data_IF_824136805812
#
_entry.id   IF_824136805812
#
_cell.length_a   1.000
_cell.length_b   1.000
_cell.length_c   1.000
_cell.angle_alpha   90.00
_cell.angle_beta   90.00
_cell.angle_gamma   90.00
#
_symmetry.space_group_name_H-M   'P 1'
#
loop_
_entity.id
_entity.type
_entity.pdbx_description
1 polymer ?
#
# COMPACT_ATOMS: atom_id res chain seq x y z
N UNK A 1 -27.24 0.94 0.81
CA UNK A 1 -25.99 -0.31 0.44
C UNK A 1 -25.82 -0.48 -0.80
N UNK A 2 -24.63 -0.96 -1.31
CA UNK A 2 -24.87 -1.17 -3.20
C UNK A 2 -25.14 -2.57 -3.49
N UNK A 3 -25.53 -2.95 -4.61
CA UNK A 3 -26.34 -4.00 -5.15
C UNK A 3 -25.19 -5.21 -4.75
N UNK A 4 -24.12 -5.27 -4.80
CA UNK A 4 -23.32 -6.44 -4.52
C UNK A 4 -23.04 -6.65 -2.96
N UNK A 5 -23.03 -5.61 -2.31
CA UNK A 5 -23.07 -5.66 -0.60
C UNK A 5 -24.65 -6.81 -0.10
N UNK A 6 -25.91 -5.93 -0.74
CA UNK A 6 -26.94 -6.71 -0.52
C UNK A 6 -26.71 -8.51 -0.89
N UNK A 7 -25.73 -8.66 -1.95
CA UNK A 7 -25.84 -9.74 -2.08
C UNK A 7 -24.89 -10.46 -1.34
N UNK A 8 -23.82 -9.77 -0.72
CA UNK A 8 -23.15 -10.75 0.11
C UNK A 8 -23.50 -10.71 1.51
N UNK A 9 -24.10 -10.12 1.89
CA UNK A 9 -25.15 -9.95 2.89
C UNK A 9 -25.96 -11.15 2.98
N UNK A 10 -26.90 -11.49 1.93
CA UNK A 10 -27.91 -12.81 1.61
C UNK A 10 -27.39 -13.81 1.54
N UNK A 11 -26.30 -13.83 1.15
CA UNK A 11 -25.51 -15.13 0.69
C UNK A 11 -24.28 -15.43 2.50
N UNK A 12 -24.29 -14.56 3.39
CA UNK A 12 -23.38 -14.83 4.71
C UNK A 12 -22.29 -15.23 4.53
N UNK A 13 -21.50 -13.87 3.27
CA UNK A 13 -20.42 -13.54 3.24
C UNK A 13 -19.66 -12.40 3.86
N UNK A 14 -20.30 -12.07 4.16
CA UNK A 14 -19.32 -10.31 4.82
C UNK A 14 -19.09 -11.55 6.58
N UNK A 15 -17.98 -10.88 6.68
CA UNK A 15 -17.36 -10.75 7.59
C UNK A 15 -17.12 -9.91 8.50
N UNK A 16 -17.22 -8.41 8.45
CA UNK A 16 -16.95 -6.74 9.32
C UNK A 16 -17.65 -6.22 8.01
N UNK A 17 -18.22 -4.89 8.85
CA UNK A 17 -18.27 -3.47 7.90
C UNK A 17 -16.50 -2.98 7.69
N UNK A 18 -16.93 -2.81 6.23
CA UNK A 18 -15.83 -1.75 5.93
C UNK A 18 -15.52 -0.50 7.11
N UNK A 19 -13.93 -0.04 7.17
CA UNK A 19 -13.73 1.03 7.97
C UNK A 19 -13.79 1.92 7.22
N UNK A 20 -13.87 2.02 5.91
CA UNK A 20 -13.76 3.08 4.79
C UNK A 20 -12.56 3.40 4.03
N UNK A 21 -11.19 2.31 4.72
CA UNK A 21 -10.16 2.38 3.89
C UNK A 21 -10.34 1.84 2.55
N UNK A 22 -10.32 2.69 1.47
CA UNK A 22 -10.28 1.85 -0.15
C UNK A 22 -9.16 1.40 -0.58
N UNK A 23 -8.22 0.95 0.23
CA UNK A 23 -6.47 0.67 0.14
C UNK A 23 -6.43 -0.48 0.80
N UNK A 24 -6.99 -0.64 1.53
CA UNK A 24 -6.65 -1.54 2.64
C UNK A 24 -6.97 -2.82 1.97
N UNK A 25 -5.26 -3.94 2.03
CA UNK A 25 -5.41 -5.28 1.58
C UNK A 25 -6.03 -6.04 3.00
N UNK A 26 -7.04 -5.71 3.23
CA UNK A 26 -8.12 -6.62 4.08
C UNK A 26 -9.48 -6.82 3.26
N UNK A 27 -9.81 -8.22 3.07
CA UNK A 27 -11.18 -8.61 2.66
C UNK A 27 -11.91 -8.68 4.03
N UNK A 28 -13.08 -8.06 3.98
CA UNK A 28 -13.83 -8.28 4.84
C UNK A 28 -15.05 -8.33 4.31
N UNK A 29 -15.25 -9.88 2.83
CA UNK A 29 -15.86 -11.07 2.84
C UNK A 29 -15.65 -11.54 2.68
N UNK A 30 -15.68 -12.90 2.15
CA UNK A 30 -15.56 -14.53 1.85
C UNK A 30 -15.67 -14.28 0.09
N UNK A 31 -14.54 -14.29 -0.69
CA UNK A 31 -14.37 -14.50 -2.26
C UNK A 31 -14.79 -15.86 -2.58
N UNK A 32 -15.28 -15.33 -3.70
CA UNK A 32 -15.40 -17.61 -4.27
C UNK A 32 -14.11 -17.32 -5.17
N UNK A 33 -13.36 -16.69 -5.47
CA UNK A 33 -11.92 -17.15 -6.26
C UNK A 33 -11.12 -17.12 -4.83
N UNK A 34 -10.19 -17.64 -5.03
CA UNK A 34 -8.66 -17.74 -3.87
C UNK A 34 -8.31 -16.63 -3.63
N UNK A 35 -8.65 -16.27 -2.00
CA UNK A 35 -8.42 -14.88 -1.55
C UNK A 35 -7.00 -14.38 -2.17
N UNK A 36 -6.33 -15.27 -2.22
CA UNK A 36 -4.43 -14.90 -2.50
C UNK A 36 -4.86 -14.47 -3.55
N UNK A 37 -5.14 -14.99 -4.60
CA UNK A 37 -5.16 -14.84 -6.03
C UNK A 37 -6.28 -13.42 -6.08
N UNK A 38 -6.64 -13.00 -5.45
CA UNK A 38 -7.54 -11.90 -5.73
C UNK A 38 -6.33 -10.98 -5.03
N UNK A 39 -6.06 -10.79 -3.91
CA UNK A 39 -5.41 -9.61 -2.80
C UNK A 39 -4.11 -9.82 -3.63
N UNK A 40 -3.53 -10.25 -4.68
CA UNK A 40 -2.57 -10.47 -5.65
C UNK A 40 -2.62 -9.54 -6.72
N UNK A 41 -4.28 -9.80 -7.49
CA UNK A 41 -4.69 -9.27 -8.19
C UNK A 41 -4.81 -7.92 -8.04
N UNK A 42 -5.53 -8.01 -6.92
CA UNK A 42 -5.81 -6.04 -6.55
C UNK A 42 -4.22 -5.50 -6.24
N UNK A 43 -3.07 -6.28 -5.77
CA UNK A 43 -1.98 -5.47 -5.65
C UNK A 43 -1.32 -5.10 -7.05
N UNK A 44 -1.79 -5.89 -8.04
CA UNK A 44 -0.82 -5.78 -8.94
C UNK A 44 -1.75 -4.53 -9.98
N UNK A 45 -3.50 -4.56 -9.48
CA UNK A 45 -3.56 -3.56 -10.37
C UNK A 45 -3.48 -2.01 -9.92
N UNK A 46 -2.76 -1.87 -8.24
CA UNK A 46 -2.55 -0.79 -8.05
C UNK A 46 -1.04 -0.33 -8.20
N UNK A 47 0.26 -1.07 -8.18
CA UNK A 47 1.09 -0.93 -8.51
C UNK A 47 1.41 -0.90 -10.05
N UNK A 48 0.21 -1.20 -10.67
CA UNK A 48 0.72 -0.95 -12.61
C UNK A 48 0.21 0.26 -12.41
N UNK A 49 -1.04 0.98 -11.57
CA UNK A 49 -1.56 2.12 -12.11
C UNK A 49 -0.80 3.52 -11.65
N UNK A 50 -0.50 3.34 -10.03
CA UNK A 50 0.24 4.22 -9.41
C UNK A 50 1.45 3.55 -9.38
N UNK A 51 1.90 3.55 -10.59
CA UNK A 51 3.59 3.42 -10.71
C UNK A 51 4.72 4.38 -10.07
N UNK A 52 5.96 3.97 -9.57
CA UNK A 52 6.45 4.75 -8.86
C UNK A 52 6.92 6.25 -9.45
N UNK A 53 6.49 6.51 -11.34
CA UNK A 53 7.00 7.05 -12.33
C UNK A 53 5.30 8.11 -12.79
N UNK A 54 4.48 7.41 -12.10
CA UNK A 54 2.60 7.62 -12.24
C UNK A 54 3.15 7.69 -13.87
N UNK A 55 3.22 7.26 -14.97
CA UNK A 55 3.34 7.66 -15.93
C UNK A 55 1.69 6.46 -16.51
N UNK A 56 1.34 5.69 -16.08
CA UNK A 56 0.08 5.18 -16.61
C UNK A 56 -1.21 5.76 -15.73
N UNK A 57 -0.91 6.44 -14.54
CA UNK A 57 -1.99 7.01 -14.04
C UNK A 57 -1.99 8.38 -14.75
N UNK A 58 -1.00 8.94 -15.35
CA UNK A 58 -1.29 10.43 -16.15
C UNK A 58 -1.95 10.34 -17.42
N UNK A 59 -1.74 8.55 -18.11
CA UNK A 59 -2.09 8.76 -19.34
C UNK A 59 -3.01 8.78 -18.93
N UNK A 60 -3.73 8.05 -18.13
CA UNK A 60 -5.25 8.33 -17.57
C UNK A 60 -6.14 9.13 -17.66
N UNK A 61 -5.30 9.74 -17.06
CA UNK A 61 -5.86 11.15 -16.44
C UNK A 61 -5.73 11.82 -17.66
N UNK A 62 -5.28 12.05 -18.86
CA UNK A 62 -4.92 12.50 -20.20
C UNK A 62 -6.46 12.00 -21.04
N UNK A 63 -6.59 10.44 -21.07
CA UNK A 63 -8.00 10.01 -22.08
C UNK A 63 -9.04 10.65 -21.06
N UNK A 64 -8.95 10.77 -19.79
CA UNK A 64 -10.74 10.92 -19.13
C UNK A 64 -10.44 12.94 -19.07
N UNK A 65 -10.06 13.73 -19.20
CA UNK A 65 -9.24 15.13 -19.99
C UNK A 65 -9.97 15.32 -21.26
N UNK A 66 -9.56 14.38 -21.98
CA UNK A 66 -9.81 14.08 -23.60
C UNK A 66 -11.44 13.77 -23.56
N UNK A 67 -12.05 12.84 -23.45
CA UNK A 67 -13.25 12.59 -23.35
C UNK A 67 -14.54 13.67 -22.31
N UNK A 68 -13.81 14.43 -21.27
CA UNK A 68 -14.92 14.74 -20.51
C UNK A 68 -14.85 16.07 -21.08
N UNK A 69 -16.42 16.59 -21.06
CA UNK A 69 -16.51 18.16 -21.95
C UNK A 69 -16.15 19.03 -20.46
N UNK A 70 -15.61 20.57 -20.57
CA UNK A 70 -15.16 21.38 -19.45
C UNK A 70 -16.74 21.59 -18.09
N UNK A 71 -16.84 21.35 -17.11
CA UNK A 71 -17.63 22.19 -16.25
C UNK A 71 -18.17 23.43 -16.66
N UNK A 72 -19.06 23.92 -16.95
CA UNK A 72 -19.82 25.29 -16.99
C UNK A 72 -19.51 26.12 -15.87
N UNK A 73 -19.41 25.08 -14.69
CA UNK A 73 -18.96 26.04 -13.22
C UNK A 73 -18.08 27.06 -13.24
N UNK A 74 -18.16 28.13 -12.72
CA UNK A 74 -17.52 29.64 -12.47
C UNK A 74 -16.11 28.81 -11.92
N UNK A 75 -14.99 28.99 -12.70
CA UNK A 75 -13.81 28.59 -11.94
C UNK A 75 -13.43 29.60 -10.93
N UNK A 76 -13.54 29.26 -9.51
CA UNK A 76 -13.46 29.74 -8.89
C UNK A 76 -11.94 31.02 -8.33
N UNK A 77 -11.80 32.65 -8.02
CA UNK A 77 -10.84 33.07 -8.47
C UNK A 77 -9.70 32.26 -7.91
N UNK A 78 -8.44 31.99 -7.84
CA UNK A 78 -7.62 31.08 -7.29
C UNK A 78 -6.95 32.86 -6.40
N UNK A 79 -6.71 32.42 -5.31
CA UNK A 79 -6.02 33.09 -4.50
C UNK A 79 -4.11 33.37 -4.70
N UNK A 80 -3.58 34.53 -4.26
CA UNK A 80 -1.83 34.07 -4.44
C UNK A 80 -1.21 33.28 -3.76
N UNK A 81 -1.76 33.31 -2.31
CA UNK A 81 -1.19 31.85 -1.67
C UNK A 81 -1.56 30.31 -1.86
N UNK A 82 -2.39 30.40 -2.77
CA UNK A 82 -2.87 29.13 -3.29
C UNK A 82 -1.97 28.39 -4.90
N UNK A 83 -1.55 29.50 -5.35
CA UNK A 83 -0.55 29.83 -6.43
C UNK A 83 0.85 29.29 -5.87
N UNK A 84 0.98 30.14 -4.80
CA UNK A 84 2.37 30.07 -3.96
C UNK A 84 2.53 27.99 -3.46
N UNK A 85 1.37 28.08 -2.86
CA UNK A 85 1.15 26.37 -2.19
C UNK A 85 0.71 25.78 -3.44
N UNK A 86 0.91 25.74 -4.72
CA UNK A 86 1.24 25.01 -5.87
C UNK A 86 2.40 25.09 -6.32
N UNK A 87 3.16 26.42 -6.36
CA UNK A 87 4.49 26.59 -7.01
C UNK A 87 5.75 25.70 -5.89
N UNK A 88 5.24 25.53 -4.65
CA UNK A 88 5.86 24.74 -3.46
C UNK A 88 5.82 23.23 -3.90
N UNK A 89 4.85 22.61 -4.52
CA UNK A 89 4.30 21.73 -4.61
C UNK A 89 4.80 21.06 -6.30
N UNK A 90 4.67 21.78 -6.86
CA UNK A 90 5.27 21.95 -8.41
C UNK A 90 6.92 21.45 -8.02
N UNK A 91 7.41 22.56 -6.99
CA UNK A 91 8.84 22.14 -7.00
C UNK A 91 9.44 20.64 -6.50
N UNK A 92 8.39 20.37 -5.55
CA UNK A 92 8.92 18.60 -5.18
C UNK A 92 8.42 18.10 -5.91
N UNK A 93 7.30 17.79 -7.27
CA UNK A 93 6.92 16.86 -7.49
C UNK A 93 8.15 17.20 -8.75
N UNK A 94 8.43 18.06 -9.56
CA UNK A 94 9.66 17.83 -10.67
C UNK A 94 10.56 17.54 -10.12
N UNK A 95 11.31 17.58 -9.24
CA UNK A 95 12.52 16.88 -8.47
C UNK A 95 12.05 15.33 -7.87
N UNK A 96 11.30 15.02 -8.41
CA UNK A 96 10.93 13.40 -7.61
C UNK A 96 10.91 12.37 -9.12
N UNK A 97 10.66 11.08 -9.05
CA UNK A 97 10.93 10.46 -9.88
C UNK A 97 9.77 10.24 -10.60
N UNK A 98 8.35 11.26 -10.20
CA UNK A 98 7.82 11.06 -11.66
C UNK A 98 7.89 12.31 -12.10
N UNK A 99 8.72 13.40 -12.19
CA UNK A 99 8.96 14.69 -12.76
C UNK A 99 8.23 14.45 -14.10
N UNK A 100 9.06 13.99 -14.63
CA UNK A 100 9.32 13.55 -16.14
C UNK A 100 7.59 13.38 -16.92
N UNK A 101 7.06 12.19 -16.48
CA UNK A 101 5.88 12.44 -16.43
C UNK A 101 4.74 13.14 -15.96
N UNK A 102 4.84 13.65 -14.77
CA UNK A 102 4.28 14.95 -14.28
C UNK A 102 4.47 16.62 -15.00
N UNK A 103 5.26 16.74 -16.09
CA UNK A 103 5.30 18.00 -16.23
C UNK A 103 4.75 17.35 -18.24
N UNK A 104 5.64 16.01 -18.34
CA UNK A 104 4.57 15.67 -19.81
C UNK A 104 3.15 15.88 -20.06
N UNK A 105 2.54 15.45 -18.91
CA UNK A 105 1.30 15.52 -18.23
C UNK A 105 0.45 16.84 -18.14
N UNK A 106 1.18 17.59 -17.72
CA UNK A 106 0.75 19.12 -17.67
C UNK A 106 0.92 20.13 -18.79
N UNK A 107 2.28 19.85 -19.70
CA UNK A 107 2.75 20.52 -20.96
C UNK A 107 1.30 20.04 -21.74
N UNK A 108 1.05 19.05 -21.96
CA UNK A 108 0.24 18.20 -23.12
C UNK A 108 -1.55 18.91 -22.57
N UNK A 109 -1.86 18.87 -21.43
CA UNK A 109 -2.60 19.48 -20.83
C UNK A 109 -3.46 21.15 -21.27
N UNK A 110 -1.95 21.96 -20.95
CA UNK A 110 -1.97 23.15 -20.99
C UNK A 110 -1.94 23.74 -22.86
N UNK A 111 -1.49 22.29 -23.69
CA UNK A 111 -1.57 22.87 -24.77
C UNK A 111 -2.91 22.17 -25.44
N UNK A 112 -3.73 21.23 -25.47
CA UNK A 112 -4.65 20.58 -25.97
C UNK A 112 -5.97 21.12 -25.15
N UNK A 113 -6.07 20.93 -23.67
CA UNK A 113 -7.06 21.19 -22.93
C UNK A 113 -6.83 22.77 -21.97
N UNK A 114 -6.78 23.96 -21.99
CA UNK A 114 -6.38 24.56 -21.42
C UNK A 114 -7.65 25.51 -20.04
N UNK A 115 -8.51 24.94 -20.75
CA UNK A 115 -9.99 25.39 -19.63
C UNK A 115 -9.65 24.06 -18.74
N UNK A 116 -9.30 23.25 -18.84
CA UNK A 116 -8.90 21.85 -18.09
C UNK A 116 -8.19 21.91 -16.93
N UNK A 117 -6.79 22.64 -17.02
CA UNK A 117 -5.81 23.06 -16.85
C UNK A 117 -5.65 22.98 -14.85
N UNK A 118 -6.69 23.60 -14.61
CA UNK A 118 -6.72 23.47 -12.87
C UNK A 118 -6.96 22.33 -12.63
N UNK A 119 -7.92 21.23 -13.47
CA UNK A 119 -8.42 20.19 -13.37
C UNK A 119 -7.15 18.93 -13.52
N UNK A 120 -6.34 19.31 -14.46
CA UNK A 120 -4.71 18.48 -14.18
C UNK A 120 -4.04 18.58 -13.30
N UNK A 121 -3.76 20.21 -12.89
CA UNK A 121 -3.55 19.71 -11.45
C UNK A 121 -3.40 19.64 -10.46
N UNK A 122 -4.91 19.84 -10.28
CA UNK A 122 -5.82 18.95 -9.19
C UNK A 122 -5.75 17.36 -8.93
N UNK A 123 -5.88 16.58 -10.13
CA UNK A 123 -5.34 15.11 -10.56
C UNK A 123 -3.66 15.18 -10.69
N UNK A 124 -3.09 16.05 -10.57
CA UNK A 124 -1.45 15.40 -10.37
C UNK A 124 -1.10 15.28 -8.96
N UNK A 125 -1.57 15.98 -8.17
CA UNK A 125 -1.71 16.42 -6.61
C UNK A 125 -2.15 15.36 -6.10
N UNK A 126 -2.95 14.75 -6.78
CA UNK A 126 -3.78 13.63 -6.36
C UNK A 126 -2.86 12.40 -6.42
N UNK A 127 -2.98 12.04 -7.69
CA UNK A 127 -1.62 10.92 -8.57
C UNK A 127 -0.19 11.15 -7.46
N UNK A 128 -0.01 11.59 -7.08
CA UNK A 128 1.47 11.84 -6.44
C UNK A 128 0.62 11.22 -4.35
N UNK A 129 -0.61 11.76 -4.42
CA UNK A 129 -1.01 11.01 -2.78
C UNK A 129 -1.61 9.44 -3.29
N UNK A 130 -1.81 9.35 -4.08
CA UNK A 130 -2.39 8.07 -4.65
C UNK A 130 -0.71 6.56 -4.82
N UNK A 131 0.12 7.02 -5.51
CA UNK A 131 1.41 6.81 -5.29
C UNK A 131 2.19 6.53 -3.92
N UNK A 132 1.86 7.48 -3.40
CA UNK A 132 2.34 7.36 -1.81
C UNK A 132 1.81 6.27 -1.00
N UNK A 133 0.48 6.42 -1.06
CA UNK A 133 -0.57 5.76 -0.03
C UNK A 133 -0.10 4.26 -0.62
N UNK A 134 -0.50 4.17 -1.68
CA UNK A 134 -0.13 2.83 -1.95
C UNK A 134 1.31 2.34 -2.40
N UNK A 135 1.90 2.80 -2.29
CA UNK A 135 3.17 2.10 -1.91
C UNK A 135 3.65 1.62 -0.72
N UNK A 136 2.44 2.39 0.42
CA UNK A 136 3.04 2.02 1.87
C UNK A 136 2.01 0.92 1.99
N UNK A 137 0.80 0.72 1.55
CA UNK A 137 -0.03 0.04 2.34
C UNK A 137 0.62 -1.25 1.54
N UNK A 138 1.74 -1.46 -0.06
CA UNK A 138 1.88 -2.55 -0.08
C UNK A 138 3.18 -3.17 0.84
N UNK A 139 3.93 -1.85 1.28
CA UNK A 139 5.33 -2.36 2.19
C UNK A 139 4.38 -2.67 3.69
N UNK A 140 3.36 -2.20 4.04
CA UNK A 140 2.99 -3.11 5.25
C UNK A 140 2.05 -4.36 4.81
N UNK A 141 1.47 -4.73 3.97
CA UNK A 141 1.33 -6.04 3.27
C UNK A 141 2.24 -6.78 3.38
N UNK A 142 3.48 -6.47 2.57
CA UNK A 142 4.43 -7.22 1.89
C UNK A 142 5.05 -7.77 3.47
N UNK A 143 5.11 -6.70 4.37
CA UNK A 143 6.38 -7.01 6.10
C UNK A 143 5.21 -7.80 6.84
N UNK A 144 3.98 -8.02 6.81
CA UNK A 144 3.08 -8.94 7.05
C UNK A 144 3.21 -10.48 6.30
N UNK A 145 3.42 -10.57 5.25
CA UNK A 145 3.64 -11.57 4.55
C UNK A 145 5.07 -12.03 5.03
N UNK A 146 5.76 -11.40 5.18
CA UNK A 146 7.23 -11.50 5.60
C UNK A 146 7.94 -12.42 6.71
N UNK A 147 6.84 -11.46 7.85
CA UNK A 147 6.32 -11.87 9.31
C UNK A 147 6.06 -13.80 9.33
N UNK A 148 4.53 -13.56 8.30
CA UNK A 148 4.33 -14.55 8.48
C UNK A 148 4.94 -16.18 7.93
N UNK A 149 5.56 -15.79 7.29
CA UNK A 149 6.59 -16.65 6.12
C UNK A 149 8.04 -17.25 7.39
N UNK A 150 8.93 -16.11 7.72
CA UNK A 150 9.34 -15.88 8.73
C UNK A 150 9.11 -17.10 10.10
N UNK A 151 7.93 -17.00 10.59
CA UNK A 151 7.37 -17.92 11.75
C UNK A 151 7.11 -19.15 10.77
N UNK A 152 6.67 -19.44 10.14
CA UNK A 152 6.62 -20.21 9.23
C UNK A 152 7.95 -21.50 9.29
N UNK A 153 8.67 -21.07 8.59
CA UNK A 153 10.12 -21.81 8.46
C UNK A 153 10.58 -21.68 9.57
N UNK A 154 10.27 -20.64 10.59
CA UNK A 154 11.29 -20.91 12.21
C UNK A 154 10.78 -22.26 12.81
N UNK A 155 9.16 -22.23 12.69
CA UNK A 155 8.12 -23.48 12.89
C UNK A 155 9.09 -24.82 12.47
N UNK A 156 8.76 -24.43 11.22
CA UNK A 156 9.39 -26.17 9.94
C UNK A 156 10.90 -26.29 11.20
N UNK A 157 11.46 -25.51 10.95
CA UNK A 157 13.56 -25.87 11.57
C UNK A 157 13.17 -26.01 13.20
N UNK A 158 12.25 -25.86 14.28
CA UNK A 158 12.13 -26.00 15.26
C UNK A 158 11.41 -27.55 15.26
N UNK A 159 10.84 -28.32 14.46
CA UNK A 159 10.26 -29.45 14.65
C UNK A 159 10.88 -30.66 13.94
N UNK A 160 12.61 -30.01 13.08
CA UNK A 160 13.59 -30.42 12.79
C UNK A 160 14.47 -30.68 14.15
N UNK A 161 14.65 -29.97 15.24
CA UNK A 161 15.17 -30.13 16.32
C UNK A 161 15.12 -30.39 17.63
N UNK A 162 13.78 -30.48 17.28
CA UNK A 162 13.07 -31.67 18.71
C UNK A 162 13.76 -32.85 19.18
N UNK A 163 14.49 -33.48 18.26
CA UNK A 163 15.39 -34.74 18.38
C UNK A 163 16.82 -34.71 18.80
N UNK A 164 17.10 -33.43 18.39
CA UNK A 164 18.61 -32.84 18.67
C UNK A 164 19.45 -32.92 20.25
N UNK A 165 20.02 -32.93 20.93
CA UNK A 165 20.60 -32.47 22.40
C UNK A 165 21.52 -30.87 22.40
N UNK A 166 21.32 -30.46 23.20
CA UNK A 166 22.17 -29.22 23.47
C UNK A 166 22.71 -28.40 23.08
N UNK A 167 23.36 -28.94 21.66
CA UNK A 167 23.60 -27.77 20.65
C UNK A 167 22.81 -27.35 19.85
N UNK A 168 21.93 -27.84 19.51
CA UNK A 168 20.53 -27.05 18.68
C UNK A 168 19.99 -26.31 19.67
N UNK A 169 19.86 -25.76 20.67
CA UNK A 169 19.40 -24.67 21.69
C UNK A 169 20.15 -23.28 21.31
N UNK A 170 21.45 -23.57 21.37
CA UNK A 170 22.50 -22.19 21.27
C UNK A 170 22.25 -21.58 19.89
N UNK A 171 22.13 -22.78 18.98
CA UNK A 171 21.92 -22.50 17.38
C UNK A 171 20.16 -21.57 17.03
N UNK A 172 19.40 -22.43 17.69
CA UNK A 172 18.29 -21.50 17.65
C UNK A 172 18.08 -20.49 18.28
N UNK A 173 18.48 -19.86 19.27
CA UNK A 173 18.59 -18.92 19.85
C UNK A 173 19.45 -17.80 19.08
N UNK A 174 20.61 -18.36 18.45
CA UNK A 174 21.38 -17.55 17.19
C UNK A 174 20.65 -17.36 16.31
N UNK A 175 19.95 -18.10 15.67
CA UNK A 175 18.54 -17.96 14.54
C UNK A 175 17.44 -17.24 15.15
N UNK A 176 16.84 -17.22 16.09
CA UNK A 176 15.92 -16.28 16.95
C UNK A 176 16.48 -15.26 16.98
N UNK A 177 17.81 -14.74 17.35
CA UNK A 177 17.93 -12.81 17.08
C UNK A 177 18.24 -13.08 15.82
N UNK A 178 18.52 -13.43 15.03
CA UNK A 178 19.12 -12.97 13.31
C UNK A 178 17.18 -12.88 13.08
N UNK A 179 16.27 -13.68 13.27
CA UNK A 179 15.05 -12.98 12.59
C UNK A 179 14.69 -11.69 13.38
N UNK A 180 14.88 -11.30 14.64
CA UNK A 180 14.29 -10.29 15.24
C UNK A 180 15.07 -9.28 14.96
N UNK A 181 16.44 -9.46 14.48
CA UNK A 181 17.31 -8.33 13.92
C UNK A 181 16.78 -8.02 12.36
N UNK A 182 16.23 -9.01 11.62
CA UNK A 182 15.91 -8.97 10.05
C UNK A 182 14.47 -8.03 10.38
N UNK A 183 13.97 -8.66 11.41
CA UNK A 183 12.14 -8.54 11.14
C UNK A 183 12.24 -6.80 11.48
N UNK A 184 12.99 -6.33 12.85
CA UNK A 184 13.14 -4.89 13.15
C UNK A 184 13.78 -3.88 11.89
N UNK A 185 14.75 -4.81 10.90
CA UNK A 185 14.96 -3.52 9.80
C UNK A 185 14.00 -3.58 9.05
N UNK A 186 13.37 -4.59 8.63
CA UNK A 186 12.12 -4.38 7.29
C UNK A 186 11.05 -3.41 8.14
N UNK A 187 10.52 -3.86 9.54
CA UNK A 187 9.89 -2.58 10.13
C UNK A 187 10.23 -0.99 9.75
N UNK A 188 11.64 -0.65 10.53
CA UNK A 188 12.00 0.52 10.23
C UNK A 188 12.21 1.42 8.75
N UNK A 189 11.90 0.62 7.36
CA UNK A 189 11.59 1.01 6.43
C UNK A 189 10.33 1.20 6.00
N UNK A 190 9.42 1.03 6.89
CA UNK A 190 8.19 1.23 6.31
C UNK A 190 7.83 2.74 7.44
N UNK A 191 6.96 3.66 6.81
CA UNK A 191 6.83 4.99 6.88
C UNK A 191 6.44 4.58 8.29
N UNK A 192 6.97 6.02 9.27
CA UNK A 192 6.58 6.36 10.66
C UNK A 192 4.62 5.89 10.66
N UNK A 193 4.11 6.91 9.57
CA UNK A 193 2.72 7.23 9.64
C UNK A 193 1.76 5.74 9.64
N UNK A 194 2.37 4.99 8.97
CA UNK A 194 2.07 3.37 8.35
C UNK A 194 2.28 2.32 9.70
N UNK A 195 3.05 2.44 10.70
CA UNK A 195 4.00 1.65 11.17
C UNK A 195 2.70 0.93 12.55
N UNK A 196 1.91 1.65 12.68
CA UNK A 196 0.60 1.43 13.48
C UNK A 196 -0.27 0.30 13.06
N UNK A 197 -0.15 -0.16 11.88
CA UNK A 197 -0.88 -1.29 11.35
C UNK A 197 -0.03 -2.35 10.95
N UNK A 198 1.24 -2.25 11.34
CA UNK A 198 1.85 -3.67 11.50
C UNK A 198 2.71 -3.90 12.84
N UNK A 199 2.35 -2.80 13.67
CA UNK A 199 3.16 -2.96 15.03
C UNK A 199 2.36 -4.17 16.13
N UNK A 200 0.74 -4.83 15.69
CA UNK A 200 0.34 -5.98 16.36
C UNK A 200 0.67 -7.34 15.90
N UNK A 201 1.09 -7.35 14.52
CA UNK A 201 1.76 -8.02 13.95
C UNK A 201 3.23 -8.39 14.32
N UNK A 202 3.94 -7.67 14.30
CA UNK A 202 5.53 -7.73 14.75
C UNK A 202 5.39 -8.34 16.35
N UNK A 203 4.32 -7.72 17.32
CA UNK A 203 4.57 -8.17 18.46
C UNK A 203 3.97 -9.56 19.02
N UNK A 204 2.98 -10.00 17.77
CA UNK A 204 3.10 -11.55 18.03
C UNK A 204 3.89 -12.27 17.26
N UNK A 205 4.19 -12.11 16.24
CA UNK A 205 6.00 -12.59 15.57
C UNK A 205 6.75 -12.60 16.79
N UNK A 206 6.90 -11.62 17.91
CA UNK A 206 7.88 -11.72 18.69
C UNK A 206 7.24 -12.77 19.43
N UNK A 207 6.21 -12.77 20.53
CA UNK A 207 5.35 -13.22 21.43
C UNK A 207 5.67 -15.28 21.10
N UNK A 208 5.43 -15.28 19.84
CA UNK A 208 5.36 -16.37 18.87
C UNK A 208 7.01 -17.17 19.10
N UNK A 209 7.86 -16.33 18.89
CA UNK A 209 9.24 -16.87 18.79
C UNK A 209 9.72 -17.46 20.21
N UNK A 210 9.10 -15.98 20.99
CA UNK A 210 9.48 -16.28 22.70
C UNK A 210 8.82 -17.25 23.33
N UNK A 211 7.49 -17.92 23.13
CA UNK A 211 6.92 -18.58 23.72
C UNK A 211 7.24 -20.43 22.99
N UNK A 212 7.64 -20.09 21.57
CA UNK A 212 8.57 -21.57 21.36
C UNK A 212 9.73 -22.11 22.48
N UNK A 213 10.58 -21.14 22.69
CA UNK A 213 11.41 -21.50 23.59
C UNK A 213 11.06 -21.96 25.29
N UNK A 214 9.64 -21.38 25.26
CA UNK A 214 9.07 -21.54 26.72
C UNK A 214 8.23 -22.90 26.70
N UNK A 215 8.37 -23.82 26.09
CA UNK A 215 7.12 -25.04 26.09
C UNK A 215 8.59 -26.25 26.19
N UNK A 216 9.52 -26.03 26.15
CA UNK A 216 10.92 -27.27 26.12
C UNK A 216 11.32 -27.47 27.54
N UNK A 217 10.76 -26.43 28.61
CA UNK A 217 10.96 -26.55 30.31
C UNK A 217 9.82 -27.36 30.69
#
# INVERSE_FOLDING_TARGET
>A
GTDLYARLEREGRLLEESPGDNICFKLNFIPEMDPQKLLEGYKRVLSTIYDPGLKRYFERCLTMLTHLQPSPHPVRRIRRAELLALAKSFKRQLLSRQGPAYFKFLARVLQERPRMFSEAVRLAIMGYHFEKVTSQHIAVHDFRAYLSRELEGFRERLSCWSDLPGQGINDLQSYMQELLTSARREYEQIHSDFRHQVEDALENFQRALQNSLATDN
#
